data_IF_531528814152
#
_entry.id   IF_531528814152
#
_cell.length_a   1.000
_cell.length_b   1.000
_cell.length_c   1.000
_cell.angle_alpha   90.00
_cell.angle_beta   90.00
_cell.angle_gamma   90.00
#
_symmetry.space_group_name_H-M   'P 1'
#
loop_
_entity.id
_entity.type
_entity.pdbx_description
1 polymer ?
#
# COMPACT_ATOMS: atom_id res chain seq x y z
N UNK A 1 -4.38 -0.97 -6.11
CA UNK A 1 -3.08 -0.13 -7.40
C UNK A 1 -2.64 -1.58 -8.19
N UNK A 2 -1.59 -1.25 -9.01
CA UNK A 2 -1.21 -1.87 -10.09
C UNK A 2 -0.27 -1.29 -10.65
N UNK A 3 1.21 -2.21 -10.57
CA UNK A 3 2.83 -1.36 -11.28
C UNK A 3 3.28 -2.03 -12.33
N UNK A 4 3.63 -1.86 -13.09
CA UNK A 4 4.49 -2.73 -13.93
C UNK A 4 5.60 -3.06 -13.31
N UNK A 5 5.79 -4.45 -13.47
CA UNK A 5 7.53 -5.03 -13.45
C UNK A 5 8.50 -3.89 -13.89
N UNK A 6 10.06 -4.42 -12.93
CA UNK A 6 10.80 -3.47 -13.75
C UNK A 6 11.37 -3.68 -14.85
N UNK A 7 12.50 -3.51 -15.83
CA UNK A 7 12.88 -4.04 -16.96
C UNK A 7 12.18 -4.46 -18.03
N UNK A 8 12.93 -5.25 -18.41
CA UNK A 8 12.20 -6.38 -19.89
C UNK A 8 10.72 -6.58 -19.89
N UNK A 9 10.47 -7.50 -18.06
CA UNK A 9 8.96 -7.78 -18.11
C UNK A 9 7.96 -6.75 -17.94
N UNK A 10 7.95 -5.97 -17.53
CA UNK A 10 7.60 -4.26 -17.62
C UNK A 10 7.29 -4.36 -19.08
N UNK A 11 8.28 -3.94 -20.08
CA UNK A 11 8.09 -3.67 -20.84
C UNK A 11 7.34 -4.52 -21.83
N UNK A 12 7.26 -5.67 -21.58
CA UNK A 12 6.39 -6.89 -22.03
C UNK A 12 4.69 -6.56 -21.76
N UNK A 13 4.55 -5.75 -20.82
CA UNK A 13 3.19 -5.60 -20.53
C UNK A 13 2.71 -6.08 -19.03
N UNK A 14 3.94 -6.88 -18.20
CA UNK A 14 3.38 -7.69 -17.19
C UNK A 14 3.56 -6.85 -15.72
N UNK A 15 2.34 -6.85 -14.67
CA UNK A 15 2.08 -6.27 -14.18
C UNK A 15 2.13 -6.90 -12.84
N UNK A 16 2.33 -6.50 -11.71
CA UNK A 16 2.14 -6.53 -10.36
C UNK A 16 1.19 -6.09 -9.66
N UNK A 17 0.23 -6.15 -8.78
CA UNK A 17 -0.92 -5.53 -8.04
C UNK A 17 -0.90 -5.93 -6.50
N UNK A 18 -1.27 -4.78 -5.63
CA UNK A 18 -1.46 -4.43 -4.36
C UNK A 18 -2.98 -3.92 -3.79
N UNK A 19 -3.42 -4.38 -3.21
CA UNK A 19 -4.51 -3.30 -2.21
C UNK A 19 -3.92 -2.41 -1.78
N UNK A 20 -4.45 -1.01 -1.89
CA UNK A 20 -3.89 -0.15 -1.07
C UNK A 20 -5.10 0.95 -1.39
N UNK A 21 -4.53 2.31 -0.44
CA UNK A 21 -5.24 3.22 -0.78
C UNK A 21 -5.72 4.33 -2.21
N UNK A 22 -5.98 4.47 -2.34
CA UNK A 22 -6.10 4.84 -3.84
C UNK A 22 -5.39 5.88 -4.54
N UNK A 23 -5.18 6.86 -3.01
CA UNK A 23 -4.43 8.59 -3.40
C UNK A 23 -3.13 8.32 -2.92
N UNK A 24 -2.53 6.94 -2.06
CA UNK A 24 -1.55 6.70 -1.75
C UNK A 24 -1.32 7.20 -0.19
N UNK A 25 -2.50 7.98 0.18
CA UNK A 25 -2.16 8.09 1.52
C UNK A 25 -1.95 7.47 2.82
N UNK A 26 -2.31 6.10 2.93
CA UNK A 26 -2.41 5.41 3.55
C UNK A 26 -1.71 5.50 4.85
N UNK A 27 -0.34 5.99 4.96
CA UNK A 27 0.34 6.95 6.20
C UNK A 27 -0.66 7.93 7.03
N UNK A 28 -0.90 8.93 5.97
CA UNK A 28 -1.54 9.81 6.41
C UNK A 28 -2.91 9.20 7.41
N UNK A 29 -3.96 8.16 6.89
CA UNK A 29 -5.24 7.62 7.49
C UNK A 29 -4.60 6.75 8.49
N UNK A 30 -3.40 6.02 9.04
CA UNK A 30 -3.10 5.25 9.97
C UNK A 30 -2.78 6.10 10.95
N UNK A 31 -2.31 7.08 10.78
CA UNK A 31 -1.94 8.54 11.72
C UNK A 31 -2.85 9.27 12.06
N UNK A 32 -4.16 9.43 11.82
CA UNK A 32 -5.00 10.03 11.69
C UNK A 32 -5.06 11.36 11.26
N UNK A 33 -3.84 11.72 10.16
CA UNK A 33 -3.73 12.95 10.04
C UNK A 33 -4.80 13.20 8.50
N UNK A 34 -4.97 12.73 7.91
CA UNK A 34 -6.08 12.72 7.10
C UNK A 34 -7.62 11.66 7.46
N UNK A 35 -8.52 12.49 7.39
CA UNK A 35 -10.08 11.63 7.67
C UNK A 35 -10.02 11.52 6.01
N UNK A 36 -10.94 9.92 6.50
CA UNK A 36 -11.79 9.36 5.36
C UNK A 36 -12.73 10.44 4.24
N UNK A 37 -12.81 10.56 2.77
CA UNK A 37 -14.33 11.59 2.36
C UNK A 37 -15.56 10.89 2.92
N UNK A 38 -15.67 9.42 3.09
CA UNK A 38 -16.88 8.87 3.09
C UNK A 38 -16.34 7.40 4.01
N UNK A 39 -17.53 7.05 5.18
CA UNK A 39 -17.13 5.62 5.86
C UNK A 39 -16.18 6.29 6.62
N UNK A 40 -16.17 5.13 8.11
CA UNK A 40 -15.28 4.75 8.51
C UNK A 40 -14.25 3.74 8.49
N UNK A 41 -13.40 3.81 8.90
CA UNK A 41 -11.91 2.60 9.26
C UNK A 41 -12.74 2.05 10.13
N UNK A 42 -12.10 -0.04 9.49
CA UNK A 42 -12.68 -0.71 10.33
C UNK A 42 -11.91 -0.54 12.03
N UNK A 43 -12.90 -1.47 12.92
CA UNK A 43 -11.46 -1.11 14.14
C UNK A 43 -10.68 -2.09 14.30
N UNK A 44 -9.62 -1.73 14.61
CA UNK A 44 -8.20 -2.57 14.32
C UNK A 44 -7.63 -2.96 15.79
N UNK A 45 -7.50 -3.97 16.51
CA UNK A 45 -6.79 -4.84 17.22
C UNK A 45 -5.29 -4.26 17.22
N UNK A 46 -4.72 -3.70 16.78
CA UNK A 46 -3.35 -3.10 16.65
C UNK A 46 -3.23 -1.83 17.03
N UNK A 47 -2.04 -1.35 17.61
CA UNK A 47 -1.51 -0.10 17.67
C UNK A 47 -1.50 0.59 16.57
N UNK A 48 -1.21 1.60 16.66
CA UNK A 48 -1.05 2.79 15.29
C UNK A 48 0.52 2.25 15.23
N UNK A 49 1.62 2.26 15.97
CA UNK A 49 2.64 1.87 15.93
C UNK A 49 2.98 0.32 14.90
N UNK A 50 2.04 -0.38 15.25
CA UNK A 50 1.77 -2.17 14.68
C UNK A 50 1.51 -1.89 13.46
N UNK A 51 0.47 -0.96 13.43
CA UNK A 51 -0.48 -0.61 11.78
C UNK A 51 0.49 0.16 10.44
N UNK A 52 1.60 0.81 11.35
CA UNK A 52 2.47 1.58 10.52
C UNK A 52 3.41 0.25 9.83
N UNK A 53 4.06 0.01 10.92
CA UNK A 53 5.48 -1.19 10.92
C UNK A 53 4.66 -2.45 9.41
N UNK A 54 3.37 -3.18 9.50
CA UNK A 54 2.98 -3.79 8.69
C UNK A 54 2.28 -2.97 7.11
N UNK A 55 1.83 -1.92 7.26
CA UNK A 55 1.83 -0.71 5.77
C UNK A 55 3.02 -1.00 5.32
N UNK A 56 4.22 -0.10 5.98
CA UNK A 56 5.33 -0.35 5.89
C UNK A 56 6.12 -1.55 4.95
N UNK A 57 5.92 -3.17 6.03
CA UNK A 57 6.07 -4.43 5.88
C UNK A 57 5.13 -4.40 4.01
N UNK A 58 3.83 -4.04 4.12
CA UNK A 58 3.07 -4.23 2.82
C UNK A 58 3.75 -3.46 1.66
N UNK A 59 4.14 -2.62 1.58
CA UNK A 59 4.72 -1.51 0.45
C UNK A 59 6.16 -2.28 0.15
N UNK A 60 7.00 -2.63 1.49
CA UNK A 60 8.35 -3.68 1.12
C UNK A 60 8.41 -4.74 0.26
N UNK A 61 7.40 -5.73 0.36
CA UNK A 61 6.80 -6.38 -0.14
C UNK A 61 6.34 -6.37 -1.44
N UNK A 62 5.53 -5.12 -1.96
CA UNK A 62 5.15 -4.96 -3.49
C UNK A 62 6.08 -4.31 -4.11
N UNK A 63 7.13 -3.42 -3.23
CA UNK A 63 8.03 -3.19 -4.19
C UNK A 63 8.73 -4.55 -4.90
N UNK A 64 9.25 -5.54 -4.03
CA UNK A 64 10.14 -6.59 -3.92
C UNK A 64 9.64 -7.29 -5.20
N UNK A 65 8.22 -7.28 -5.44
CA UNK A 65 7.38 -8.26 -6.62
C UNK A 65 7.40 -7.27 -7.70
N UNK A 66 7.49 -6.10 -7.81
CA UNK A 66 8.13 -4.47 -9.15
C UNK A 66 9.40 -5.26 -9.31
N UNK A 67 10.32 -5.19 -8.40
CA UNK A 67 11.72 -5.99 -9.08
C UNK A 67 12.21 -7.18 -9.07
N UNK A 68 11.59 -8.12 -8.98
CA UNK A 68 11.69 -9.83 -9.16
C UNK A 68 11.35 -9.75 -10.65
#
# INVERSE_FOLDING_TARGET
>A
MTARKAGAAGREGNSVGAYMCTDLACSLYIRGKKALEAGSRFEESLTVEEQIERTAGHLAAFLDKVYA
#
